data_IF_675191329522
#
_entry.id   IF_675191329522
#
_cell.length_a   1.000
_cell.length_b   1.000
_cell.length_c   1.000
_cell.angle_alpha   90.00
_cell.angle_beta   90.00
_cell.angle_gamma   90.00
#
_symmetry.space_group_name_H-M   'P 1'
#
loop_
_entity.id
_entity.type
_entity.pdbx_description
1 polymer ?
#
# COMPACT_ATOMS: atom_id res chain seq x y z
N UNK A 1 63.53 -12.02 -32.39
CA UNK A 1 63.08 -13.28 -32.20
C UNK A 1 61.69 -13.47 -31.89
N UNK A 2 61.28 -13.51 -32.42
CA UNK A 2 59.58 -13.41 -32.97
C UNK A 2 58.76 -13.84 -31.26
N UNK A 3 57.88 -12.44 -31.32
CA UNK A 3 56.25 -12.55 -30.66
C UNK A 3 56.05 -14.32 -30.44
N UNK A 4 55.51 -13.97 -29.32
CA UNK A 4 53.74 -15.00 -29.04
C UNK A 4 52.53 -13.51 -28.25
N UNK A 5 51.66 -13.36 -28.89
CA UNK A 5 50.78 -13.16 -28.38
C UNK A 5 49.99 -13.80 -28.35
N UNK A 6 48.85 -13.60 -26.76
CA UNK A 6 47.90 -14.67 -26.67
C UNK A 6 46.82 -13.82 -26.39
N UNK A 7 45.94 -13.39 -27.02
CA UNK A 7 44.36 -13.26 -27.12
C UNK A 7 43.32 -14.22 -26.45
N UNK A 8 42.93 -13.83 -25.35
CA UNK A 8 41.99 -14.92 -25.09
C UNK A 8 40.17 -14.05 -25.34
N UNK A 9 39.63 -13.97 -26.11
CA UNK A 9 38.58 -13.17 -26.34
C UNK A 9 37.33 -13.95 -25.53
N UNK A 10 36.36 -13.51 -25.63
CA UNK A 10 34.95 -14.01 -25.61
C UNK A 10 34.42 -14.81 -24.45
N UNK A 11 33.27 -15.18 -23.72
CA UNK A 11 32.03 -14.81 -24.71
C UNK A 11 30.90 -13.27 -23.07
N UNK A 12 30.54 -12.90 -23.85
CA UNK A 12 29.01 -12.12 -23.50
C UNK A 12 28.27 -12.93 -23.43
N UNK A 13 27.67 -13.20 -22.57
CA UNK A 13 25.86 -13.76 -22.74
C UNK A 13 25.07 -12.98 -21.79
N UNK A 14 24.27 -12.27 -22.93
CA UNK A 14 23.44 -11.45 -22.77
C UNK A 14 22.02 -12.58 -21.84
N UNK A 15 21.52 -12.83 -20.94
CA UNK A 15 20.62 -13.05 -20.52
C UNK A 15 19.45 -12.16 -20.64
N UNK A 16 18.53 -12.58 -21.73
CA UNK A 16 16.97 -11.37 -21.62
C UNK A 16 15.88 -12.33 -21.23
N UNK A 17 15.93 -11.48 -19.78
CA UNK A 17 14.87 -12.08 -18.94
C UNK A 17 13.64 -11.92 -19.53
N UNK A 18 13.33 -12.83 -20.13
CA UNK A 18 11.85 -12.87 -20.94
C UNK A 18 10.85 -12.23 -19.48
N UNK A 19 9.66 -11.37 -19.51
CA UNK A 19 8.84 -11.53 -18.24
C UNK A 19 7.66 -12.29 -18.45
N UNK A 20 7.93 -13.12 -17.00
CA UNK A 20 6.85 -14.23 -17.50
C UNK A 20 5.97 -13.61 -17.17
N UNK A 21 4.60 -13.45 -18.18
CA UNK A 21 3.52 -13.51 -17.87
C UNK A 21 2.80 -14.14 -16.96
N UNK A 22 2.07 -13.96 -15.69
CA UNK A 22 1.12 -14.16 -15.02
C UNK A 22 -0.44 -14.14 -15.63
N UNK A 23 -0.64 -15.93 -16.55
CA UNK A 23 -1.75 -16.04 -16.89
C UNK A 23 -2.94 -16.45 -16.14
N UNK A 24 -3.94 -15.43 -15.48
CA UNK A 24 -5.02 -16.08 -14.14
C UNK A 24 -5.96 -16.66 -15.45
N UNK A 25 -6.03 -17.93 -15.25
CA UNK A 25 -7.01 -18.89 -15.88
C UNK A 25 -8.28 -18.40 -14.84
N UNK A 26 -8.71 -18.14 -15.39
CA UNK A 26 -10.38 -17.39 -15.06
C UNK A 26 -11.38 -18.80 -15.31
N UNK A 27 -11.34 -19.78 -14.14
CA UNK A 27 -12.17 -21.00 -14.20
C UNK A 27 -13.49 -19.97 -14.57
N UNK A 28 -14.14 -20.81 -15.38
CA UNK A 28 -15.65 -20.88 -15.53
C UNK A 28 -16.27 -22.25 -15.04
N UNK A 29 -17.33 -21.30 -14.45
CA UNK A 29 -17.85 -22.86 -13.66
C UNK A 29 -19.49 -21.87 -13.93
N UNK A 30 -19.78 -22.50 -15.08
CA UNK A 30 -21.35 -22.33 -15.44
C UNK A 30 -21.89 -23.90 -14.44
N UNK A 31 -23.31 -22.70 -13.71
CA UNK A 31 -23.93 -23.87 -13.52
C UNK A 31 -25.59 -22.82 -12.85
N UNK A 32 -26.43 -23.07 -13.81
CA UNK A 32 -28.01 -22.76 -14.11
C UNK A 32 -29.03 -23.15 -12.88
N UNK A 33 -29.86 -21.91 -13.11
CA UNK A 33 -31.22 -22.57 -12.57
C UNK A 33 -31.83 -21.51 -11.48
N UNK A 34 -32.62 -20.83 -11.64
CA UNK A 34 -33.52 -20.30 -10.73
C UNK A 34 -34.57 -18.90 -10.66
N UNK A 35 -35.39 -19.63 -11.92
CA UNK A 35 -36.85 -18.96 -12.09
C UNK A 35 -38.06 -18.60 -11.31
N UNK A 36 -38.00 -17.16 -10.66
CA UNK A 36 -39.26 -17.20 -9.38
C UNK A 36 -39.93 -15.69 -10.44
N UNK A 37 -41.24 -16.18 -11.13
CA UNK A 37 -42.13 -14.58 -11.47
C UNK A 37 -42.64 -14.10 -10.17
N UNK A 38 -43.14 -12.68 -10.14
CA UNK A 38 -43.77 -12.45 -9.08
C UNK A 38 -43.93 -10.74 -9.53
N UNK A 39 -45.71 -10.65 -10.49
CA UNK A 39 -46.17 -10.02 -10.98
C UNK A 39 -46.90 -8.91 -10.32
N UNK A 40 -47.51 -7.68 -10.42
CA UNK A 40 -48.74 -6.39 -9.91
C UNK A 40 -47.96 -5.57 -8.89
N UNK A 41 -48.26 -4.28 -9.35
CA UNK A 41 -49.58 -3.95 -10.26
C UNK A 41 -50.15 -2.43 -9.17
N UNK A 42 -50.05 -1.51 -10.14
CA UNK A 42 -51.15 -0.04 -10.45
C UNK A 42 -51.63 0.34 -9.45
N UNK A 43 -51.79 2.02 -8.59
CA UNK A 43 -52.23 2.72 -7.92
C UNK A 43 -52.01 3.82 -7.55
N UNK A 44 -52.62 5.00 -8.04
CA UNK A 44 -53.19 6.10 -9.14
C UNK A 44 -53.35 7.08 -8.01
N UNK A 45 -53.68 8.52 -8.55
CA UNK A 45 -54.30 9.64 -8.09
C UNK A 45 -53.47 10.20 -6.96
N UNK A 46 -53.40 11.51 -7.26
CA UNK A 46 -54.44 12.67 -7.56
C UNK A 46 -54.40 14.13 -6.66
N UNK A 47 -54.39 15.50 -7.50
CA UNK A 47 -54.78 16.44 -6.86
C UNK A 47 -53.89 17.34 -6.18
N UNK A 48 -53.55 18.56 -6.18
CA UNK A 48 -54.69 19.66 -6.49
C UNK A 48 -54.18 20.79 -5.44
N UNK A 49 -53.53 22.12 -5.48
CA UNK A 49 -54.08 23.24 -5.92
C UNK A 49 -53.22 24.45 -6.05
N UNK A 50 -53.59 25.76 -6.99
CA UNK A 50 -52.64 27.20 -7.03
C UNK A 50 -53.89 27.82 -5.85
N UNK A 51 -52.74 29.06 -5.64
CA UNK A 51 -53.23 30.18 -5.45
C UNK A 51 -51.87 30.76 -5.68
N UNK A 52 -51.60 31.63 -6.76
CA UNK A 52 -52.52 33.31 -7.20
C UNK A 52 -51.63 34.34 -6.29
N UNK A 53 -50.62 35.43 -6.32
CA UNK A 53 -51.43 36.27 -5.85
C UNK A 53 -49.80 37.57 -5.79
N UNK A 54 -48.76 37.71 -7.39
CA UNK A 54 -48.86 39.70 -7.84
C UNK A 54 -48.51 40.10 -7.58
N UNK A 55 -47.22 40.94 -8.36
CA UNK A 55 -47.16 41.98 -8.61
C UNK A 55 -46.78 43.20 -7.32
N UNK A 56 -45.77 43.57 -7.45
CA UNK A 56 -45.02 45.28 -7.78
C UNK A 56 -43.65 45.06 -7.40
N UNK A 57 -42.76 45.52 -9.58
CA UNK A 57 -42.54 46.98 -10.13
C UNK A 57 -41.11 47.14 -9.85
N UNK A 58 -40.26 47.48 -11.02
CA UNK A 58 -39.21 47.83 -10.95
C UNK A 58 -39.10 49.38 -10.53
N UNK A 59 -37.99 50.48 -10.87
CA UNK A 59 -36.21 49.69 -11.36
C UNK A 59 -34.84 50.60 -10.41
N UNK A 60 -34.02 49.98 -10.49
CA UNK A 60 -32.98 50.88 -11.08
C UNK A 60 -31.41 50.26 -10.50
N UNK A 61 -30.55 50.51 -11.18
CA UNK A 61 -29.27 50.69 -11.51
C UNK A 61 -28.39 49.94 -9.95
N UNK A 62 -27.31 49.14 -9.84
CA UNK A 62 -25.94 50.09 -10.18
C UNK A 62 -25.25 48.84 -10.81
N UNK A 63 -24.24 48.78 -11.66
CA UNK A 63 -22.88 48.01 -11.69
C UNK A 63 -22.26 47.87 -10.88
N UNK A 64 -21.90 46.68 -10.23
CA UNK A 64 -20.84 46.10 -9.33
C UNK A 64 -20.74 44.68 -10.06
N UNK A 65 -19.26 45.05 -10.70
CA UNK A 65 -18.65 44.04 -10.78
C UNK A 65 -17.32 43.99 -9.46
N UNK A 66 -18.19 42.67 -8.29
CA UNK A 66 -17.04 41.65 -7.90
C UNK A 66 -17.93 40.84 -7.40
N UNK A 67 -16.98 39.65 -7.78
CA UNK A 67 -17.36 38.84 -7.22
C UNK A 67 -16.96 37.79 -6.29
N UNK A 68 -16.69 37.69 -4.84
CA UNK A 68 -16.34 37.55 -3.49
C UNK A 68 -16.67 35.96 -3.64
N UNK A 69 -16.58 35.03 -4.57
CA UNK A 69 -17.25 34.03 -4.91
C UNK A 69 -15.88 32.87 -4.57
N UNK A 70 -15.44 32.55 -3.58
CA UNK A 70 -14.34 31.82 -3.58
C UNK A 70 -14.83 31.42 -2.03
N UNK A 71 -15.62 30.80 -1.78
CA UNK A 71 -15.94 30.48 -0.10
C UNK A 71 -15.41 28.91 -0.38
N UNK A 72 -14.26 28.36 -0.25
CA UNK A 72 -13.56 27.19 -0.37
C UNK A 72 -14.41 26.82 0.60
N UNK A 73 -15.41 26.07 0.73
CA UNK A 73 -15.93 24.70 1.43
C UNK A 73 -14.78 24.07 1.78
N UNK A 74 -14.86 23.41 3.40
CA UNK A 74 -13.57 22.77 3.68
C UNK A 74 -14.00 20.81 3.12
N UNK A 75 -13.62 20.78 2.66
CA UNK A 75 -13.02 19.56 1.56
C UNK A 75 -13.26 18.45 3.12
N UNK A 76 -15.17 17.95 2.95
CA UNK A 76 -15.21 16.90 3.99
C UNK A 76 -14.28 16.13 4.29
N UNK A 77 -13.68 15.82 5.29
CA UNK A 77 -12.66 14.74 5.49
C UNK A 77 -13.24 13.62 5.67
N UNK A 78 -13.19 12.64 5.20
CA UNK A 78 -13.51 11.14 5.31
C UNK A 78 -12.57 10.05 5.99
N UNK A 79 -13.30 9.08 6.22
CA UNK A 79 -12.66 7.78 6.62
C UNK A 79 -13.08 7.04 5.68
N UNK A 80 -12.12 5.81 5.16
CA UNK A 80 -11.61 4.70 3.96
C UNK A 80 -11.92 3.62 4.66
N UNK A 81 -11.80 2.57 4.91
CA UNK A 81 -11.41 1.38 5.16
C UNK A 81 -11.27 -0.09 3.83
N UNK A 82 -10.20 -0.53 3.91
CA UNK A 82 -10.31 -1.86 3.21
C UNK A 82 -9.05 -2.65 3.14
N UNK A 83 -9.23 -4.15 2.40
CA UNK A 83 -7.89 -5.20 2.00
C UNK A 83 -7.62 -4.35 0.92
N UNK A 84 -5.82 -4.38 1.35
CA UNK A 84 -5.33 -3.98 0.01
C UNK A 84 -5.15 -5.19 -0.95
N UNK A 85 -5.49 -5.06 -2.25
CA UNK A 85 -5.31 -5.71 -2.97
C UNK A 85 -3.89 -5.92 -3.98
N UNK A 86 -3.51 -4.64 -3.83
CA UNK A 86 -2.35 -4.27 -4.70
C UNK A 86 -1.31 -3.34 -4.26
N UNK A 87 -0.22 -2.99 -4.03
CA UNK A 87 0.82 -2.10 -3.85
C UNK A 87 1.95 -2.31 -4.95
N UNK A 88 1.22 -0.75 -5.21
CA UNK A 88 2.54 -0.68 -7.56
C UNK A 88 2.96 0.49 -6.75
N UNK A 89 4.19 0.42 -5.87
CA UNK A 89 5.43 1.56 -5.68
C UNK A 89 4.81 3.28 -6.08
N UNK A 90 3.39 3.77 -5.03
CA UNK A 90 2.98 4.90 -4.88
C UNK A 90 1.58 5.09 -4.81
N UNK A 91 1.04 3.69 -5.50
CA UNK A 91 -0.46 3.43 -5.38
C UNK A 91 -0.65 2.64 -4.96
N UNK A 92 -1.56 2.29 -4.14
CA UNK A 92 -2.23 1.55 -3.40
C UNK A 92 -3.79 1.08 -3.76
N UNK A 93 -4.35 -0.03 -4.32
CA UNK A 93 -5.67 -0.80 -4.48
C UNK A 93 -5.92 -1.53 -3.21
N UNK A 94 -7.15 -0.73 -2.83
CA UNK A 94 -7.67 -1.14 -1.58
C UNK A 94 -9.22 -1.71 -1.95
N UNK A 95 -9.29 -2.34 -1.75
CA UNK A 95 -10.61 -2.97 -2.60
C UNK A 95 -10.46 -2.74 -3.74
N UNK A 96 -11.37 -1.77 -4.38
CA UNK A 96 -11.75 -1.44 -5.81
C UNK A 96 -11.09 -0.09 -5.91
N UNK A 97 -10.72 0.88 -4.97
CA UNK A 97 -10.37 1.87 -5.18
C UNK A 97 -9.47 1.84 -4.93
N UNK A 98 -8.72 3.40 -5.59
CA UNK A 98 -6.79 3.48 -5.65
C UNK A 98 -6.65 4.61 -4.68
N UNK A 99 -5.86 4.39 -3.55
CA UNK A 99 -5.48 5.20 -2.56
C UNK A 99 -4.14 6.12 -2.62
N UNK A 100 -3.66 7.05 -2.83
CA UNK A 100 -2.77 7.83 -3.05
C UNK A 100 -2.54 8.79 -1.43
N UNK A 101 -1.01 8.68 -1.18
CA UNK A 101 -0.99 9.44 -0.09
C UNK A 101 0.90 9.26 0.17
N UNK A 102 1.51 10.28 0.31
CA UNK A 102 3.11 10.36 1.30
C UNK A 102 3.51 9.69 2.27
N UNK A 103 1.96 9.36 2.81
CA UNK A 103 2.10 8.42 4.00
C UNK A 103 3.10 7.23 4.05
N UNK A 104 4.60 7.18 4.89
CA UNK A 104 5.71 6.06 4.42
C UNK A 104 4.60 4.34 5.20
N UNK A 105 3.54 4.70 5.47
CA UNK A 105 2.54 3.40 5.61
C UNK A 105 1.83 3.02 4.56
N UNK A 106 1.70 3.68 3.64
CA UNK A 106 1.25 3.58 2.12
C UNK A 106 2.02 2.75 1.73
N UNK A 107 3.85 2.71 1.69
CA UNK A 107 4.62 2.20 1.27
C UNK A 107 4.80 0.68 1.48
N UNK A 108 4.49 0.54 2.50
CA UNK A 108 4.67 -0.84 3.51
C UNK A 108 3.47 -1.47 3.46
N UNK A 109 2.32 -1.22 2.90
CA UNK A 109 0.77 -2.13 2.89
C UNK A 109 1.24 -3.41 1.97
N UNK A 110 1.13 -4.70 2.34
CA UNK A 110 0.99 -5.58 1.28
C UNK A 110 -0.46 -5.99 1.04
N UNK A 111 -0.47 -6.75 -0.29
CA UNK A 111 -1.50 -7.96 -0.22
C UNK A 111 -2.28 -8.30 0.97
N UNK A 112 -3.34 -8.41 1.40
CA UNK A 112 -4.14 -9.31 2.45
C UNK A 112 -3.98 -8.30 3.62
N UNK A 113 -3.28 -6.75 3.99
CA UNK A 113 -3.13 -6.52 5.00
C UNK A 113 -4.61 -5.48 5.03
N UNK A 114 -5.22 -4.70 6.12
CA UNK A 114 -5.88 -3.82 5.94
C UNK A 114 -5.76 -2.78 6.47
N UNK A 115 -6.16 -1.57 5.52
CA UNK A 115 -5.61 0.03 5.98
C UNK A 115 -6.72 0.84 6.24
N UNK A 116 -6.64 1.47 7.30
CA UNK A 116 -7.45 2.62 7.61
C UNK A 116 -7.02 4.06 7.16
N UNK A 117 -7.60 5.04 5.79
CA UNK A 117 -7.07 5.84 5.78
C UNK A 117 -7.86 7.19 5.95
N UNK A 118 -7.78 8.12 6.48
CA UNK A 118 -8.21 9.86 6.57
C UNK A 118 -8.25 10.40 5.57
N UNK A 119 -8.76 11.18 4.62
CA UNK A 119 -8.35 11.79 3.06
C UNK A 119 -10.18 12.31 2.96
N UNK A 120 -9.47 12.63 1.47
CA UNK A 120 -10.86 13.07 0.61
C UNK A 120 -10.93 12.69 -0.53
N UNK A 121 -11.68 12.83 -1.33
CA UNK A 121 -12.03 12.34 -2.50
C UNK A 121 -12.07 13.08 -3.76
N UNK A 122 -10.83 12.32 -4.93
CA UNK A 122 -10.54 13.16 -6.27
C UNK A 122 -10.91 12.31 -7.11
N UNK A 123 -12.32 12.70 -7.64
CA UNK A 123 -12.77 11.67 -8.57
C UNK A 123 -13.23 9.91 -8.02
N UNK A 124 -12.41 9.15 -8.74
CA UNK A 124 -12.34 7.55 -8.16
C UNK A 124 -10.73 7.46 -6.86
N UNK A 125 -10.15 8.34 -7.05
CA UNK A 125 -9.14 8.16 -6.43
C UNK A 125 -9.31 8.98 -4.66
N UNK A 126 -9.06 7.96 -3.56
CA UNK A 126 -8.84 8.22 -2.32
C UNK A 126 -7.72 9.02 -2.37
N UNK A 127 -7.73 10.48 -1.98
CA UNK A 127 -6.16 10.89 -1.29
C UNK A 127 -6.38 11.31 -0.12
N UNK A 128 -5.43 10.19 0.70
CA UNK A 128 -4.97 10.16 1.83
C UNK A 128 -4.00 10.61 2.65
N UNK A 129 -4.92 11.87 3.97
CA UNK A 129 -3.65 12.35 4.38
C UNK A 129 -2.89 12.19 5.51
N UNK A 130 -3.69 11.19 6.04
CA UNK A 130 -3.41 10.10 7.15
C UNK A 130 -3.50 8.50 6.58
N UNK A 131 -3.24 7.29 7.27
CA UNK A 131 -2.94 6.22 6.55
C UNK A 131 -2.55 5.22 8.07
N UNK A 132 -3.08 4.10 8.02
CA UNK A 132 -2.72 3.11 9.53
C UNK A 132 -3.07 1.81 8.39
N UNK A 133 -2.17 0.94 9.60
CA UNK A 133 -2.11 -0.67 8.78
C UNK A 133 -2.94 -1.26 10.04
N UNK A 134 -4.03 -1.23 9.87
CA UNK A 134 -4.86 -2.41 11.01
C UNK A 134 -4.72 -3.77 11.22
N UNK A 135 -4.41 -4.27 10.03
CA UNK A 135 -4.52 -6.32 10.63
C UNK A 135 -3.70 -6.51 9.15
N UNK A 136 -2.52 -7.45 9.95
CA UNK A 136 -2.92 -8.18 11.13
C UNK A 136 -2.39 -7.07 12.32
N UNK A 137 -2.40 -6.88 13.35
CA UNK A 137 -2.22 -6.25 14.60
C UNK A 137 -0.58 -6.29 14.59
N UNK A 138 0.11 -7.44 14.43
CA UNK A 138 1.80 -7.77 14.26
C UNK A 138 1.78 -8.21 13.22
N UNK A 139 2.85 -7.63 12.69
CA UNK A 139 3.96 -7.34 11.59
C UNK A 139 5.23 -6.77 11.43
N UNK A 140 5.89 -7.11 10.55
CA UNK A 140 6.82 -6.73 10.42
C UNK A 140 7.28 -6.52 8.69
N UNK A 141 8.02 -5.43 8.13
CA UNK A 141 8.59 -5.67 7.16
C UNK A 141 10.57 -5.92 6.75
N UNK A 142 10.30 -6.53 6.24
CA UNK A 142 12.24 -6.40 6.30
C UNK A 142 12.36 -6.42 4.68
N UNK A 143 13.21 -6.12 4.68
CA UNK A 143 14.12 -6.53 3.15
C UNK A 143 15.76 -6.45 3.36
N UNK A 144 16.20 -7.29 2.27
CA UNK A 144 17.91 -7.90 2.84
C UNK A 144 17.22 -9.07 2.04
N UNK A 145 19.08 -9.97 2.55
CA UNK A 145 19.66 -11.05 2.19
C UNK A 145 18.49 -11.96 2.66
N UNK A 146 17.97 -12.85 1.98
CA UNK A 146 16.86 -13.80 2.21
C UNK A 146 17.05 -14.75 2.81
N UNK A 147 17.86 -15.48 3.11
CA UNK A 147 18.22 -16.23 4.09
C UNK A 147 18.27 -15.91 5.30
N UNK A 148 18.61 -14.35 5.60
CA UNK A 148 18.06 -14.52 7.67
C UNK A 148 16.77 -13.92 8.07
N UNK A 149 15.59 -14.30 6.63
CA UNK A 149 13.96 -14.86 7.35
C UNK A 149 14.13 -16.03 6.79
N UNK A 150 14.61 -16.66 6.23
CA UNK A 150 14.65 -18.11 6.45
C UNK A 150 13.98 -18.37 4.50
N UNK A 151 13.83 -17.20 3.99
CA UNK A 151 13.21 -17.36 2.71
C UNK A 151 14.10 -17.91 1.48
N UNK A 152 14.64 -19.26 1.68
CA UNK A 152 16.00 -19.93 0.85
C UNK A 152 15.49 -19.49 -0.38
N UNK A 153 14.73 -19.45 -1.01
CA UNK A 153 14.49 -19.77 -2.94
C UNK A 153 15.20 -18.58 -2.89
N UNK A 154 15.12 -17.69 -2.66
CA UNK A 154 15.35 -16.23 -2.70
C UNK A 154 17.03 -15.78 -2.13
N UNK A 155 18.01 -15.03 -3.26
CA UNK A 155 19.07 -14.40 -2.57
C UNK A 155 18.37 -12.61 -1.80
N UNK A 156 17.84 -11.80 -2.28
CA UNK A 156 17.09 -10.72 -1.50
C UNK A 156 15.87 -10.69 -1.88
N UNK A 157 15.41 -10.54 -0.90
CA UNK A 157 13.54 -10.52 -0.67
C UNK A 157 13.31 -9.25 0.09
N UNK A 158 12.08 -8.80 -0.23
CA UNK A 158 11.31 -7.89 0.41
C UNK A 158 9.68 -8.99 1.11
N UNK A 159 9.81 -9.18 2.03
CA UNK A 159 8.90 -9.57 2.90
C UNK A 159 8.43 -9.08 3.97
N UNK A 160 6.65 -9.34 4.58
CA UNK A 160 5.83 -8.72 5.42
C UNK A 160 5.81 -9.73 6.28
N UNK A 161 6.24 -9.89 7.82
CA UNK A 161 6.91 -10.83 8.52
C UNK A 161 5.40 -10.98 9.35
N UNK A 162 4.67 -12.00 9.70
CA UNK A 162 3.66 -12.11 10.53
C UNK A 162 3.98 -13.15 12.19
N UNK A 163 3.26 -13.21 12.87
CA UNK A 163 3.23 -13.80 14.19
C UNK A 163 4.13 -15.42 14.01
N UNK A 164 5.65 -15.72 14.34
CA UNK A 164 5.44 -16.94 14.25
C UNK A 164 6.94 -17.12 13.31
N UNK A 165 8.11 -18.09 13.57
CA UNK A 165 8.95 -18.19 12.80
C UNK A 165 8.47 -18.86 11.16
N UNK A 166 9.64 -18.31 10.37
CA UNK A 166 9.13 -18.59 8.69
C UNK A 166 7.22 -17.92 8.10
N UNK A 167 6.46 -16.99 9.53
CA UNK A 167 5.49 -17.01 9.02
C UNK A 167 5.22 -15.57 7.82
N UNK A 168 4.68 -15.77 6.86
CA UNK A 168 4.99 -14.65 5.97
C UNK A 168 3.51 -14.19 5.68
N UNK A 169 3.67 -13.15 5.75
CA UNK A 169 2.40 -12.17 4.71
C UNK A 169 2.00 -12.23 3.54
N UNK A 170 3.17 -11.82 3.18
CA UNK A 170 3.56 -11.64 1.66
C UNK A 170 5.02 -11.47 1.42
N UNK A 171 5.95 -12.30 0.60
CA UNK A 171 7.01 -12.36 0.21
C UNK A 171 7.27 -11.78 -1.28
N UNK A 172 8.29 -11.16 -1.77
CA UNK A 172 8.65 -10.90 -2.98
C UNK A 172 10.17 -10.64 -3.09
N UNK A 173 10.57 -11.55 -4.57
CA UNK A 173 11.63 -11.03 -4.66
C UNK A 173 12.45 -9.82 -4.99
N UNK A 174 13.46 -9.74 -4.01
CA UNK A 174 14.33 -8.19 -4.69
C UNK A 174 15.04 -7.89 -5.23
N UNK A 175 15.31 -7.43 -6.57
CA UNK A 175 16.52 -7.28 -7.23
C UNK A 175 17.38 -6.80 -7.09
N UNK A 176 17.84 -5.79 -6.48
CA UNK A 176 18.44 -4.70 -5.37
C UNK A 176 19.23 -5.54 -4.79
N UNK A 177 20.52 -6.35 -4.39
CA UNK A 177 21.22 -6.70 -3.68
C UNK A 177 22.63 -6.06 -3.14
N UNK A 178 22.38 -5.47 -1.71
CA UNK A 178 23.38 -4.83 -1.35
C UNK A 178 23.26 -5.80 0.06
N UNK A 179 24.22 -6.10 0.84
CA UNK A 179 24.51 -7.16 2.48
C UNK A 179 23.34 -5.83 3.46
N UNK A 180 22.60 -4.60 2.74
CA UNK A 180 22.08 -3.70 3.84
C UNK A 180 20.89 -4.45 3.88
N UNK A 181 20.45 -4.31 5.12
CA UNK A 181 19.03 -4.84 5.92
C UNK A 181 18.11 -3.58 6.14
N UNK A 182 16.92 -3.74 5.72
CA UNK A 182 15.73 -2.75 6.32
C UNK A 182 14.66 -3.45 6.83
N UNK A 183 15.06 -2.96 7.80
CA UNK A 183 13.21 -3.78 8.98
C UNK A 183 12.71 -2.93 9.74
N UNK A 184 11.18 -2.38 9.27
CA UNK A 184 10.28 -1.78 10.35
C UNK A 184 9.66 -2.84 10.82
N UNK A 185 9.56 -2.54 11.97
CA UNK A 185 9.14 -3.52 13.41
C UNK A 185 8.92 -2.71 14.34
N UNK A 186 7.42 -3.32 15.10
CA UNK A 186 6.44 -2.59 16.47
C UNK A 186 8.09 -2.91 17.78
N UNK A 187 8.10 -2.36 18.48
CA UNK A 187 9.55 -2.46 19.72
C UNK A 187 8.16 -2.60 20.96
N UNK A 188 8.82 -3.94 21.57
CA UNK A 188 8.07 -3.77 23.07
C UNK A 188 8.58 -2.57 23.82
N UNK A 189 9.68 -2.58 23.81
CA UNK A 189 10.41 -2.01 24.85
C UNK A 189 11.93 -3.20 25.33
N UNK A 190 11.49 -4.41 24.73
CA UNK A 190 12.54 -5.29 25.23
C UNK A 190 12.76 -6.14 23.94
N UNK A 191 11.97 -6.55 22.81
CA UNK A 191 12.64 -6.99 21.46
C UNK A 191 11.24 -6.75 20.83
N UNK A 192 12.07 -6.38 19.04
CA UNK A 192 11.44 -6.39 17.74
C UNK A 192 10.23 -7.97 17.88
N UNK A 193 8.76 -7.21 17.61
CA UNK A 193 7.85 -8.36 17.26
C UNK A 193 8.03 -8.64 15.88
N UNK A 194 7.59 -9.86 15.72
CA UNK A 194 7.22 -10.46 13.81
C UNK A 194 8.40 -10.25 13.40
N UNK A 195 9.84 -10.13 14.07
CA UNK A 195 11.26 -10.45 13.10
C UNK A 195 11.87 -12.02 13.96
N UNK A 196 13.00 -12.18 13.35
CA UNK A 196 13.25 -14.07 13.85
C UNK A 196 14.33 -13.41 14.72
N UNK A 197 14.00 -14.42 15.56
CA UNK A 197 14.87 -14.46 16.92
C UNK A 197 16.56 -14.19 17.12
N UNK A 198 17.16 -14.91 16.00
CA UNK A 198 18.55 -14.25 15.66
C UNK A 198 19.34 -13.08 15.16
N UNK A 199 17.44 -11.83 15.07
CA UNK A 199 18.15 -10.18 14.93
C UNK A 199 18.50 -10.27 16.41
N UNK A 200 20.15 -8.90 16.00
CA UNK A 200 20.28 -8.56 17.30
C UNK A 200 19.33 -7.47 18.03
N UNK A 201 19.49 -7.43 19.40
CA UNK A 201 18.90 -6.32 19.77
C UNK A 201 18.97 -5.06 19.40
N UNK A 202 18.28 -4.36 18.82
CA UNK A 202 18.13 -2.90 18.77
C UNK A 202 18.92 -2.25 19.18
N UNK A 203 19.61 -1.02 18.53
CA UNK A 203 20.38 -0.11 20.05
C UNK A 203 19.37 0.53 21.41
N UNK A 204 20.46 0.80 21.80
CA UNK A 204 19.91 0.98 23.42
C UNK A 204 19.24 2.54 22.71
N UNK A 205 18.35 2.80 23.96
CA UNK A 205 17.42 4.21 24.05
C UNK A 205 15.88 4.35 23.10
N UNK A 206 15.87 3.55 22.69
CA UNK A 206 14.37 3.38 21.91
C UNK A 206 13.45 3.44 22.94
N UNK A 207 12.59 4.39 22.47
CA UNK A 207 11.29 4.03 23.76
C UNK A 207 10.75 3.08 22.64
N UNK A 208 9.58 2.18 23.40
CA UNK A 208 8.34 0.98 22.68
C UNK A 208 7.51 1.81 21.57
N UNK A 209 7.32 1.48 20.65
CA UNK A 209 6.91 1.82 19.13
C UNK A 209 7.72 1.42 17.98
N UNK A 210 6.77 1.35 16.89
CA UNK A 210 7.14 1.22 15.80
C UNK A 210 8.72 1.75 15.19
N UNK A 211 9.41 1.03 14.39
CA UNK A 211 10.88 1.32 14.67
C UNK A 211 11.14 0.86 13.32
N UNK A 212 12.04 1.78 12.69
CA UNK A 212 13.33 1.59 11.62
C UNK A 212 14.51 1.52 11.98
N UNK A 213 14.70 0.27 11.29
CA UNK A 213 16.05 -0.39 11.93
C UNK A 213 16.45 -0.24 10.18
N UNK A 214 18.10 0.37 10.47
CA UNK A 214 19.00 -0.22 9.13
C UNK A 214 19.95 -1.29 9.64
N UNK A 215 20.62 -2.07 9.27
CA UNK A 215 21.90 -2.98 9.05
C UNK A 215 22.73 -3.06 7.87
N UNK A 216 23.75 -3.98 8.47
CA UNK A 216 24.46 -4.82 7.55
C UNK A 216 24.91 -5.85 7.84
N UNK A 217 25.04 -6.96 6.86
CA UNK A 217 25.48 -8.36 6.77
C UNK A 217 26.81 -8.47 6.61
N UNK A 218 27.94 -8.52 7.54
CA UNK A 218 29.06 -8.95 7.51
C UNK A 218 29.08 -10.58 7.94
N UNK A 219 30.76 -10.64 8.33
CA UNK A 219 31.20 -11.92 8.45
C UNK A 219 30.65 -12.64 10.14
N UNK A 220 30.25 -11.00 11.26
CA UNK A 220 30.17 -11.30 12.45
C UNK A 220 28.39 -11.50 12.13
N UNK A 221 27.72 -11.87 10.96
CA UNK A 221 26.00 -11.74 10.90
C UNK A 221 25.81 -10.19 10.73
N UNK A 222 24.38 -9.63 10.91
CA UNK A 222 23.66 -8.70 10.89
C UNK A 222 24.28 -7.64 12.00
N UNK A 223 24.01 -6.42 12.00
CA UNK A 223 24.82 -5.48 12.79
C UNK A 223 23.91 -4.73 12.45
N UNK A 224 23.19 -3.50 13.31
CA UNK A 224 22.15 -2.44 13.29
C UNK A 224 23.57 -1.24 13.06
N UNK A 225 22.92 -0.45 12.19
CA UNK A 225 23.84 1.05 12.15
C UNK A 225 23.10 2.22 11.96
N UNK A 226 21.76 1.88 12.17
CA UNK A 226 20.62 3.25 12.59
C UNK A 226 19.49 2.39 13.01
N UNK A 227 19.21 3.07 14.21
CA UNK A 227 17.20 2.58 14.84
C UNK A 227 16.76 3.71 14.78
N UNK A 228 15.74 4.39 14.51
CA UNK A 228 14.83 5.47 14.72
C UNK A 228 13.55 5.08 14.79
N UNK A 229 12.55 6.13 15.44
CA UNK A 229 11.07 5.84 15.47
C UNK A 229 10.50 5.79 14.11
N UNK A 230 9.46 5.14 13.65
CA UNK A 230 8.74 5.58 13.05
C UNK A 230 6.81 4.84 12.65
N UNK A 231 6.25 5.87 12.04
CA UNK A 231 6.74 6.56 10.91
C UNK A 231 7.15 7.97 11.76
#
# INVERSE_FOLDING_TARGET
MWLRLLIILSLLWGSLATPVAWSIALADGSDDGGKGSGDGGKDDKGKGDKSKGDKSKSPNHDGSKDNPGANSTPSDVRSYYGQVTLNSSGQVLVGDTWVQSSSPWLRLAAPGMWLEASGTWNGQTFVATEVKLQVPQEWAYFQGPADLIGAKDYQYASAWLGRGPNSFLSLKASPDGQNQVRVVAYYDGSKLRAVPTSFPAPPAGLKPGWVELIGMVGSQGLVWISAKPFP
#
